data_IF_281464682958
#
_entry.id   IF_281464682958
#
_cell.length_a   1.000
_cell.length_b   1.000
_cell.length_c   1.000
_cell.angle_alpha   90.00
_cell.angle_beta   90.00
_cell.angle_gamma   90.00
#
_symmetry.space_group_name_H-M   'P 1'
#
loop_
_entity.id
_entity.type
_entity.pdbx_description
1 polymer ?
#
# COMPACT_ATOMS: atom_id res chain seq x y z
N UNK A 1 12.25 -14.49 -12.99
CA UNK A 1 11.06 -13.65 -12.23
C UNK A 1 9.93 -14.30 -11.81
N UNK A 2 10.11 -14.63 -10.44
CA UNK A 2 9.09 -15.55 -9.71
C UNK A 2 7.71 -14.89 -9.79
N UNK A 3 6.86 -15.23 -10.62
CA UNK A 3 5.42 -14.93 -10.53
C UNK A 3 4.77 -15.86 -9.41
N UNK A 4 4.54 -15.20 -8.28
CA UNK A 4 3.60 -15.32 -7.47
C UNK A 4 1.93 -15.57 -8.01
N UNK A 5 1.59 -16.32 -8.19
CA UNK A 5 0.12 -16.92 -8.64
C UNK A 5 -1.38 -16.82 -7.39
N UNK A 6 -1.87 -16.46 -7.25
CA UNK A 6 -2.83 -16.02 -6.03
C UNK A 6 -3.64 -15.17 -6.29
N UNK A 7 -5.02 -15.62 -5.20
CA UNK A 7 -6.31 -14.34 -5.30
C UNK A 7 -5.36 -13.07 -4.66
N UNK A 8 -6.10 -12.20 -5.21
CA UNK A 8 -5.64 -10.42 -4.63
C UNK A 8 -7.19 -10.14 -3.90
N UNK A 9 -7.17 -9.37 -3.01
CA UNK A 9 -8.15 -8.32 -2.61
C UNK A 9 -7.58 -6.63 -2.59
N UNK A 10 -8.54 -5.87 -3.43
CA UNK A 10 -8.30 -4.93 -3.55
C UNK A 10 -9.46 -3.88 -2.45
N UNK A 11 -9.39 -3.18 -1.45
CA UNK A 11 -10.27 -2.36 -0.86
C UNK A 11 -9.45 -1.02 -1.30
N UNK A 12 -10.45 -0.29 -2.34
CA UNK A 12 -10.46 0.35 -2.88
C UNK A 12 -11.60 1.42 -2.33
N UNK A 13 -11.01 2.17 -0.86
CA UNK A 13 -12.16 3.01 0.09
C UNK A 13 -12.28 4.55 -0.31
N UNK A 14 -11.32 4.99 -1.46
CA UNK A 14 -11.70 6.59 -1.77
C UNK A 14 -11.84 6.34 -3.26
N UNK A 15 -12.31 4.99 -3.81
CA UNK A 15 -12.88 5.04 -4.94
C UNK A 15 -13.83 4.15 -5.17
N UNK A 16 -14.90 4.84 -6.29
CA UNK A 16 -16.04 4.08 -6.84
C UNK A 16 -15.79 2.75 -8.04
N UNK A 17 -16.35 1.90 -8.02
CA UNK A 17 -16.25 0.73 -8.66
C UNK A 17 -16.22 0.99 -10.24
N UNK A 18 -16.86 1.92 -10.42
CA UNK A 18 -16.70 2.96 -11.97
C UNK A 18 -15.02 3.06 -12.35
N UNK A 19 -14.73 4.02 -10.99
CA UNK A 19 -13.30 4.38 -10.84
C UNK A 19 -12.45 3.38 -10.89
N UNK A 20 -12.67 2.62 -10.29
CA UNK A 20 -11.71 0.99 -10.43
C UNK A 20 -11.61 0.52 -11.35
N UNK A 21 -12.54 0.21 -12.29
CA UNK A 21 -13.06 -0.47 -14.13
C UNK A 21 -12.54 0.59 -14.78
N UNK A 22 -12.60 1.58 -15.18
CA UNK A 22 -11.94 2.42 -16.11
C UNK A 22 -10.24 3.10 -16.00
N UNK A 23 -10.16 2.51 -14.77
CA UNK A 23 -8.16 2.62 -14.51
C UNK A 23 -7.82 0.95 -14.46
N UNK A 24 -8.78 -0.31 -14.57
CA UNK A 24 -8.08 -1.69 -15.12
C UNK A 24 -8.14 -1.10 -16.81
N UNK A 25 -9.18 -0.78 -17.09
CA UNK A 25 -9.27 -0.90 -18.80
C UNK A 25 -7.97 -0.10 -19.24
N UNK A 26 -7.40 0.90 -18.63
CA UNK A 26 -6.61 1.10 -19.02
C UNK A 26 -4.87 0.51 -18.72
N UNK A 27 -4.93 -0.80 -18.17
CA UNK A 27 -3.76 -1.26 -17.92
C UNK A 27 -4.05 -2.48 -18.40
N UNK A 28 -5.43 -2.88 -18.45
CA UNK A 28 -5.08 -4.86 -19.14
C UNK A 28 -6.68 -4.60 -19.94
N UNK A 29 -6.96 -6.03 -21.32
CA UNK A 29 -8.06 -5.96 -21.51
C UNK A 29 -8.85 -6.83 -20.98
N UNK A 30 -7.94 -7.60 -19.86
CA UNK A 30 -9.30 -8.42 -19.48
C UNK A 30 -8.96 -8.60 -17.74
N UNK A 31 -9.53 -8.59 -16.88
CA UNK A 31 -9.37 -8.84 -15.76
C UNK A 31 -8.95 -10.16 -15.22
N UNK A 32 -8.00 -10.30 -14.87
CA UNK A 32 -7.54 -11.46 -14.04
C UNK A 32 -9.32 -12.29 -12.91
N UNK A 33 -9.58 -13.48 -13.19
CA UNK A 33 -10.53 -13.67 -12.37
C UNK A 33 -10.24 -14.14 -10.90
N UNK A 34 -9.07 -13.69 -10.56
CA UNK A 34 -8.53 -13.82 -9.01
C UNK A 34 -8.15 -12.23 -8.59
N UNK A 35 -8.57 -11.19 -9.33
CA UNK A 35 -8.75 -10.30 -8.25
C UNK A 35 -9.90 -9.66 -8.50
N UNK A 36 -9.91 -9.46 -6.66
CA UNK A 36 -11.32 -9.26 -6.44
C UNK A 36 -11.32 -7.77 -6.12
N UNK A 37 -11.97 -6.61 -5.78
CA UNK A 37 -12.05 -5.34 -5.41
C UNK A 37 -13.36 -5.16 -4.92
N UNK A 38 -13.09 -4.19 -3.44
CA UNK A 38 -14.11 -3.70 -3.25
C UNK A 38 -14.09 -1.88 -2.33
N UNK A 39 -15.10 -1.22 -2.54
CA UNK A 39 -15.30 -0.13 -1.74
C UNK A 39 -15.63 0.33 -0.96
N UNK A 40 -16.18 -0.69 0.10
CA UNK A 40 -16.16 -0.71 1.29
C UNK A 40 -15.71 -1.58 2.34
N UNK A 41 -15.21 -1.41 3.58
CA UNK A 41 -15.21 -2.45 4.65
C UNK A 41 -15.32 -1.44 6.34
N UNK A 42 -15.53 -2.61 6.94
CA UNK A 42 -15.30 -2.17 8.24
C UNK A 42 -13.69 -1.30 8.43
N UNK A 43 -13.68 -1.10 10.18
CA UNK A 43 -12.32 -0.11 10.70
C UNK A 43 -11.80 -1.10 11.27
N UNK A 44 -10.76 -0.78 11.84
CA UNK A 44 -9.96 -1.57 12.45
C UNK A 44 -10.72 -2.15 14.03
N UNK A 45 -11.55 -1.34 14.71
CA UNK A 45 -12.44 -1.22 15.92
C UNK A 45 -13.75 -2.23 15.41
N UNK A 46 -13.93 -2.57 14.07
CA UNK A 46 -15.68 -2.27 13.37
C UNK A 46 -15.33 -3.74 12.19
N UNK A 47 -15.04 -5.06 12.23
CA UNK A 47 -14.56 -6.13 11.32
C UNK A 47 -13.87 -6.28 10.74
N UNK A 48 -12.63 -5.31 10.54
CA UNK A 48 -11.82 -4.72 9.48
C UNK A 48 -11.36 -6.23 8.99
N UNK A 49 -10.28 -6.88 10.18
CA UNK A 49 -9.76 -8.13 10.30
C UNK A 49 -10.31 -9.17 9.89
N UNK A 50 -11.66 -9.07 10.66
CA UNK A 50 -12.81 -10.34 10.49
C UNK A 50 -13.34 -10.56 9.07
N UNK A 51 -13.54 -9.64 8.46
CA UNK A 51 -13.69 -9.63 6.97
C UNK A 51 -12.57 -9.91 5.69
N UNK A 52 -11.11 -9.31 6.13
CA UNK A 52 -9.98 -10.32 5.57
C UNK A 52 -9.82 -11.52 5.94
N UNK A 53 -10.22 -12.26 7.23
CA UNK A 53 -10.18 -13.45 7.28
C UNK A 53 -11.26 -14.25 6.98
N UNK A 54 -12.04 -14.13 6.54
CA UNK A 54 -13.16 -14.45 5.99
C UNK A 54 -13.15 -14.56 4.59
N UNK A 55 -12.72 -13.54 3.75
CA UNK A 55 -12.11 -13.40 2.82
C UNK A 55 -11.21 -14.36 1.91
N UNK A 56 -9.90 -14.68 2.92
CA UNK A 56 -9.11 -15.52 2.82
C UNK A 56 -9.86 -16.81 3.49
N UNK A 57 -10.82 -17.23 3.71
CA UNK A 57 -11.39 -18.43 4.12
C UNK A 57 -11.88 -19.33 2.85
N UNK A 58 -12.35 -17.88 2.48
CA UNK A 58 -13.36 -18.54 1.02
C UNK A 58 -12.45 -18.47 -0.41
N UNK A 59 -11.29 -17.85 -0.23
CA UNK A 59 -10.67 -17.69 -0.89
C UNK A 59 -8.82 -18.20 -0.43
N UNK A 60 -8.92 -19.74 -0.49
CA UNK A 60 -7.43 -20.35 0.27
C UNK A 60 -5.84 -19.98 -0.26
N UNK A 61 -6.30 -19.27 -1.83
CA UNK A 61 -5.23 -19.53 -2.61
C UNK A 61 -4.79 -17.76 -2.35
N UNK A 62 -5.12 -17.00 -1.63
CA UNK A 62 -4.85 -15.57 -1.49
C UNK A 62 -3.57 -15.19 -1.22
N UNK A 63 -2.84 -14.49 -1.79
CA UNK A 63 -1.46 -13.82 -1.84
C UNK A 63 -1.37 -11.99 -0.99
N UNK A 64 -2.32 -11.94 -1.65
CA UNK A 64 -2.04 -10.00 -1.33
C UNK A 64 -3.47 -9.23 -1.31
N UNK A 65 -3.54 -8.50 -0.34
CA UNK A 65 -4.49 -7.43 0.36
C UNK A 65 -3.69 -6.34 0.53
N UNK A 66 -4.58 -5.12 -0.49
CA UNK A 66 -4.59 -3.74 -0.33
C UNK A 66 -5.31 -3.22 0.42
N UNK A 67 -5.19 -2.39 1.46
CA UNK A 67 -6.25 -1.47 1.41
C UNK A 67 -5.55 0.08 1.15
N UNK A 68 -6.62 0.66 0.60
CA UNK A 68 -6.17 2.21 -0.20
C UNK A 68 -7.73 3.14 0.58
N UNK A 69 -7.67 3.83 1.26
CA UNK A 69 -6.31 4.07 2.24
C UNK A 69 -6.36 3.66 3.86
N UNK A 70 -5.54 3.50 4.21
CA UNK A 70 -5.49 3.12 5.57
C UNK A 70 -6.01 4.10 6.75
N UNK A 71 -5.80 5.61 6.10
CA UNK A 71 -6.63 6.56 6.71
C UNK A 71 -7.95 5.91 7.42
N UNK A 72 -8.85 5.29 6.14
CA UNK A 72 -10.27 5.52 6.29
C UNK A 72 -10.41 4.28 7.57
N UNK A 73 -10.08 3.44 7.26
CA UNK A 73 -10.03 2.27 8.10
C UNK A 73 -9.55 2.44 9.71
N UNK A 74 -8.48 3.23 9.85
CA UNK A 74 -8.28 3.97 11.08
C UNK A 74 -9.15 4.23 12.16
N UNK A 75 -9.09 3.73 14.06
CA UNK A 75 -10.34 3.97 14.47
C UNK A 75 -9.77 5.75 14.42
N UNK A 76 -11.37 6.23 14.66
CA UNK A 76 -11.62 7.46 14.78
C UNK A 76 -11.08 8.07 16.48
N UNK A 77 -9.66 7.75 16.59
CA UNK A 77 -8.96 8.24 17.88
C UNK A 77 -8.28 9.72 17.82
N UNK A 78 -8.67 10.87 18.72
CA UNK A 78 -8.10 11.81 18.59
C UNK A 78 -6.32 11.59 18.71
N UNK A 79 -6.27 10.11 19.36
CA UNK A 79 -4.67 10.22 19.65
C UNK A 79 -3.90 9.71 18.07
N UNK A 80 -3.05 10.83 18.36
CA UNK A 80 -1.84 10.66 16.91
C UNK A 80 -0.89 10.19 17.40
N UNK A 81 -0.54 9.67 18.73
CA UNK A 81 0.71 9.32 19.16
C UNK A 81 1.79 8.25 18.43
N UNK A 82 2.88 8.01 18.22
CA UNK A 82 3.66 6.97 17.99
C UNK A 82 3.18 5.48 18.54
N UNK A 83 2.61 5.38 19.61
CA UNK A 83 2.17 4.09 20.28
C UNK A 83 1.01 3.62 19.57
N UNK A 84 -0.28 4.98 19.14
CA UNK A 84 -1.35 4.52 18.18
C UNK A 84 -1.06 4.02 17.00
N UNK A 85 0.05 4.74 16.47
CA UNK A 85 0.47 4.18 15.08
C UNK A 85 0.78 3.19 14.90
N UNK A 86 1.73 2.50 15.86
CA UNK A 86 2.21 1.11 15.94
C UNK A 86 1.28 0.15 16.43
N UNK A 87 0.50 0.27 17.16
CA UNK A 87 -0.85 -0.61 17.68
C UNK A 87 -1.57 -0.77 16.78
N UNK A 88 -2.24 0.33 15.68
CA UNK A 88 -3.13 0.08 14.80
C UNK A 88 -2.20 -0.50 13.82
N UNK A 89 -0.95 -0.75 13.36
CA UNK A 89 -0.42 -1.31 12.86
C UNK A 89 -0.38 -2.62 12.84
N UNK A 90 0.31 -2.89 13.86
CA UNK A 90 0.45 -4.24 14.48
C UNK A 90 -1.03 -4.87 14.68
N UNK A 91 -2.13 -4.48 15.19
CA UNK A 91 -3.47 -4.95 14.59
C UNK A 91 -3.91 -5.87 13.13
N UNK A 92 -3.23 -4.76 12.82
CA UNK A 92 -3.55 -5.66 10.67
C UNK A 92 -2.57 -6.76 10.99
N UNK A 93 -1.14 -5.99 11.48
CA UNK A 93 0.22 -7.13 10.84
C UNK A 93 -0.06 -8.75 11.64
N UNK A 94 -0.63 -8.35 12.73
CA UNK A 94 -0.63 -10.15 13.19
C UNK A 94 -1.45 -11.30 12.23
N UNK A 95 -2.91 -10.68 12.25
CA UNK A 95 -3.88 -11.87 11.13
C UNK A 95 -3.31 -11.99 9.62
N UNK A 96 -1.92 -10.72 9.13
CA UNK A 96 -1.43 -10.77 7.63
C UNK A 96 -0.85 -12.53 8.19
N UNK A 97 0.19 -12.06 8.89
CA UNK A 97 1.18 -12.78 9.71
C UNK A 97 0.55 -14.39 9.96
N UNK A 98 -0.28 -14.52 10.28
CA UNK A 98 -1.23 -15.58 10.68
C UNK A 98 -1.79 -16.72 9.56
N UNK A 99 -2.16 -15.64 8.35
CA UNK A 99 -2.56 -16.13 7.28
C UNK A 99 -1.72 -16.48 6.09
N UNK A 100 -0.09 -16.04 6.20
CA UNK A 100 0.81 -15.71 5.60
C UNK A 100 0.61 -15.13 3.93
N UNK A 101 0.05 -13.97 3.97
CA UNK A 101 -0.49 -13.02 3.03
C UNK A 101 0.19 -11.78 3.33
N UNK A 102 0.91 -11.13 2.03
CA UNK A 102 1.02 -9.76 1.98
C UNK A 102 0.12 -8.87 1.93
N UNK A 103 0.22 -7.75 3.14
CA UNK A 103 -1.11 -6.93 3.43
C UNK A 103 -0.15 -5.27 3.08
N UNK A 104 -0.63 -4.84 2.02
CA UNK A 104 -0.21 -3.51 1.26
C UNK A 104 -1.31 -2.38 1.79
N UNK A 105 -0.31 -1.54 2.71
CA UNK A 105 -1.42 -0.27 3.37
C UNK A 105 -0.76 1.15 2.90
N UNK A 106 -2.03 1.65 1.94
CA UNK A 106 -1.64 2.85 1.16
C UNK A 106 -1.88 4.35 1.99
N UNK A 107 -1.02 4.82 2.31
CA UNK A 107 -0.76 6.20 3.05
C UNK A 107 -0.76 7.57 2.08
N UNK A 108 -1.07 8.24 2.85
CA UNK A 108 -0.96 9.90 2.40
C UNK A 108 0.33 10.08 3.17
N UNK A 109 0.95 11.05 1.84
CA UNK A 109 2.40 11.71 2.44
C UNK A 109 1.87 13.06 3.45
N UNK A 110 2.29 13.66 4.57
CA UNK A 110 1.66 15.19 4.82
C UNK A 110 2.81 16.35 3.62
N UNK A 111 2.43 17.38 3.16
CA UNK A 111 2.29 18.45 3.15
C UNK A 111 3.74 19.09 3.29
N UNK A 112 4.35 18.74 4.48
CA UNK A 112 5.12 19.39 5.31
C UNK A 112 6.55 18.93 4.90
N UNK A 113 7.54 19.81 4.44
CA UNK A 113 8.67 19.26 3.80
C UNK A 113 9.97 18.64 4.42
N UNK A 114 10.65 17.12 4.27
CA UNK A 114 11.24 17.16 5.38
C UNK A 114 12.68 16.55 4.66
N UNK A 115 13.84 16.75 5.03
CA UNK A 115 15.42 16.21 4.39
C UNK A 115 15.11 14.02 4.63
N UNK A 116 14.31 13.65 5.62
CA UNK A 116 14.02 12.22 5.17
C UNK A 116 12.74 12.23 4.75
N UNK A 117 12.69 11.38 3.63
CA UNK A 117 11.21 10.58 2.87
C UNK A 117 10.30 10.34 3.81
N UNK A 118 10.84 9.62 4.32
CA UNK A 118 9.72 8.81 5.86
C UNK A 118 9.24 9.22 6.70
N UNK A 119 9.66 10.29 6.98
CA UNK A 119 9.37 11.70 7.90
C UNK A 119 8.00 12.00 7.27
N UNK A 120 7.49 11.99 6.10
CA UNK A 120 6.69 12.68 5.50
C UNK A 120 5.51 11.83 5.41
N UNK A 121 5.91 10.48 6.32
CA UNK A 121 4.73 9.39 6.47
C UNK A 121 4.20 10.27 7.78
N UNK A 122 2.73 10.22 7.39
CA UNK A 122 1.94 10.94 8.22
C UNK A 122 1.87 10.32 9.48
N UNK A 123 1.96 11.06 11.12
CA UNK A 123 1.39 10.78 12.11
C UNK A 123 2.64 10.53 13.28
N UNK A 124 3.73 9.68 12.93
CA UNK A 124 4.49 9.32 13.47
C UNK A 124 5.67 8.43 13.19
N UNK A 125 6.88 7.98 13.65
CA UNK A 125 7.78 7.15 12.84
C UNK A 125 7.37 5.49 13.09
N UNK A 126 5.87 5.94 13.69
CA UNK A 126 5.36 4.31 14.87
C UNK A 126 5.02 3.42 13.37
N UNK A 127 4.61 4.46 12.57
CA UNK A 127 3.79 3.70 11.03
C UNK A 127 5.70 2.78 10.79
N UNK A 128 6.43 2.90 10.29
CA UNK A 128 7.50 2.95 9.70
C UNK A 128 7.81 1.55 10.78
N UNK A 129 8.18 2.13 12.10
CA UNK A 129 8.57 1.47 12.38
C UNK A 129 7.97 -0.07 13.16
N UNK A 130 6.75 -0.43 12.60
CA UNK A 130 6.13 -1.19 12.96
C UNK A 130 5.84 -2.48 11.61
N UNK A 131 6.12 -1.78 10.39
CA UNK A 131 5.82 -2.64 9.11
C UNK A 131 7.02 -3.47 8.91
N UNK A 132 7.18 -4.33 7.80
CA UNK A 132 8.30 -5.22 7.70
C UNK A 132 9.14 -3.86 6.61
N UNK A 133 8.65 -3.56 5.60
CA UNK A 133 8.92 -2.41 4.37
C UNK A 133 7.77 -1.29 4.56
N UNK A 134 9.04 -0.49 4.20
CA UNK A 134 8.27 0.89 3.68
C UNK A 134 8.33 1.39 2.78
N UNK A 135 7.79 1.94 1.38
CA UNK A 135 7.97 2.59 0.71
C UNK A 135 6.84 4.44 0.68
N UNK A 136 7.91 5.43 -0.09
CA UNK A 136 7.59 6.57 -0.19
C UNK A 136 7.75 7.04 -1.83
N UNK A 137 7.12 7.12 -2.21
CA UNK A 137 6.85 7.24 -3.43
C UNK A 137 6.53 8.85 -4.11
N UNK A 138 7.72 10.08 -4.10
CA UNK A 138 7.65 10.95 -3.91
C UNK A 138 7.49 11.35 -5.84
N UNK A 139 7.16 12.86 -6.44
CA UNK A 139 7.11 13.64 -7.23
C UNK A 139 8.03 14.81 -6.92
N UNK A 140 8.50 15.29 -7.72
CA UNK A 140 8.89 16.35 -7.96
C UNK A 140 8.10 17.39 -8.14
N UNK A 141 7.32 17.74 -8.96
CA UNK A 141 6.00 18.46 -8.96
C UNK A 141 4.79 17.79 -9.39
N UNK A 142 3.69 18.02 -8.78
CA UNK A 142 1.98 17.38 -8.97
C UNK A 142 1.42 16.73 -10.83
N UNK A 143 2.49 17.12 -11.34
CA UNK A 143 2.01 16.93 -13.18
C UNK A 143 3.98 16.14 -13.39
N UNK A 144 4.61 16.10 -12.79
CA UNK A 144 5.57 14.93 -13.35
C UNK A 144 5.27 13.87 -14.08
N UNK A 145 6.06 13.17 -14.64
CA UNK A 145 5.90 12.25 -15.36
C UNK A 145 7.10 11.19 -14.94
N UNK A 146 7.75 11.73 -13.93
CA UNK A 146 8.90 11.22 -13.18
C UNK A 146 9.05 11.12 -11.65
N UNK A 147 8.96 10.20 -10.81
CA UNK A 147 8.99 9.94 -9.41
C UNK A 147 10.28 9.52 -8.63
N UNK A 148 10.51 9.52 -7.39
CA UNK A 148 11.35 9.06 -7.09
C UNK A 148 10.66 7.91 -5.53
N UNK A 149 11.01 6.50 -5.97
CA UNK A 149 10.47 5.37 -4.46
C UNK A 149 11.78 5.33 -3.91
N UNK A 150 11.75 5.90 -3.07
CA UNK A 150 12.54 5.29 -1.62
C UNK A 150 11.86 3.99 -1.04
N UNK A 151 12.65 3.33 -0.91
CA UNK A 151 12.53 1.94 -0.14
C UNK A 151 13.35 1.65 1.20
N UNK A 152 12.91 0.75 2.39
CA UNK A 152 13.54 0.72 3.90
C UNK A 152 13.06 -0.25 4.27
N UNK A 153 13.39 -1.53 5.15
CA UNK A 153 12.56 -2.69 5.91
C UNK A 153 13.84 -3.38 6.07
N UNK A 154 13.42 -4.25 7.14
CA UNK A 154 13.77 -4.97 8.09
C UNK A 154 14.98 -6.17 6.65
N UNK A 155 14.13 -6.63 5.98
CA UNK A 155 14.86 -7.94 4.78
C UNK A 155 15.09 -7.08 3.90
N UNK A 156 14.90 -6.02 3.95
CA UNK A 156 15.38 -5.07 1.96
C UNK A 156 16.34 -4.19 2.18
N UNK A 157 17.69 -3.98 1.37
CA UNK A 157 18.17 -3.02 1.75
C UNK A 157 17.89 -2.04 1.43
N UNK A 158 17.75 -0.46 2.01
CA UNK A 158 17.70 0.39 1.62
C UNK A 158 18.10 1.24 0.13
N UNK A 159 16.71 1.64 -0.68
CA UNK A 159 16.86 1.90 -2.22
C UNK A 159 16.46 3.25 -2.74
N UNK A 160 16.67 3.77 -3.26
CA UNK A 160 16.08 5.16 -4.48
C UNK A 160 16.26 4.70 -5.52
N UNK A 161 15.26 4.05 -6.25
CA UNK A 161 14.68 3.89 -7.52
C UNK A 161 14.13 4.98 -7.97
N UNK A 162 14.75 5.59 -9.78
CA UNK A 162 13.96 6.68 -10.39
C UNK A 162 13.04 6.26 -11.18
N UNK A 163 11.76 6.54 -10.83
CA UNK A 163 10.74 6.14 -11.52
C UNK A 163 10.37 6.85 -13.09
N UNK A 164 9.86 6.64 -14.07
CA UNK A 164 8.92 7.22 -15.07
C UNK A 164 7.64 6.79 -15.35
N UNK A 165 6.48 7.50 -15.32
CA UNK A 165 5.42 7.14 -15.71
C UNK A 165 5.10 6.74 -17.60
N UNK A 166 4.65 5.72 -17.80
CA UNK A 166 4.27 5.32 -18.97
C UNK A 166 2.47 6.00 -18.77
N UNK A 167 2.36 7.22 -20.24
CA UNK A 167 1.11 7.56 -20.02
C UNK A 167 0.21 6.58 -21.04
N UNK A 168 1.51 5.73 -21.95
CA UNK A 168 0.80 4.55 -22.70
C UNK A 168 -0.35 3.27 -22.29
N UNK A 169 1.08 3.15 -21.39
CA UNK A 169 0.62 1.60 -20.80
C UNK A 169 0.25 2.07 -19.35
N UNK A 170 -0.02 3.16 -18.69
CA UNK A 170 -0.85 3.09 -17.26
C UNK A 170 0.28 2.82 -15.84
N UNK A 171 1.58 2.80 -16.33
CA UNK A 171 2.07 1.95 -15.27
C UNK A 171 3.90 2.71 -15.21
N UNK A 172 4.27 2.63 -13.84
CA UNK A 172 5.57 3.21 -13.01
C UNK A 172 6.63 2.48 -13.88
N UNK A 173 7.80 2.62 -14.95
CA UNK A 173 8.88 2.05 -15.18
C UNK A 173 9.85 2.84 -14.65
N UNK A 174 10.65 1.34 -13.64
CA UNK A 174 12.20 1.76 -12.80
C UNK A 174 12.78 2.03 -14.46
N UNK A 175 13.66 3.62 -13.92
CA UNK A 175 14.83 4.10 -14.82
C UNK A 175 16.38 3.20 -14.08
N UNK A 176 15.93 3.63 -13.09
CA UNK A 176 17.43 2.72 -12.24
C UNK A 176 17.91 3.17 -10.95
N UNK A 177 18.38 2.70 -10.75
CA UNK A 177 18.97 2.57 -8.48
C UNK A 177 19.96 3.29 -8.43
N UNK A 178 19.88 4.53 -7.63
CA UNK A 178 20.65 6.30 -7.56
C UNK A 178 21.87 5.69 -6.51
N UNK A 179 21.18 4.73 -5.53
CA UNK A 179 22.23 4.42 -4.96
C UNK A 179 23.58 3.50 -5.05
N UNK A 180 23.32 2.71 -6.60
CA UNK A 180 24.09 1.73 -7.39
C UNK A 180 24.72 2.10 -8.27
N UNK A 181 24.98 3.84 -8.31
CA UNK A 181 25.32 4.33 -9.08
C UNK A 181 26.31 5.37 -8.54
N UNK A 182 26.91 5.22 -7.37
CA UNK A 182 27.77 6.50 -6.22
C UNK A 182 28.75 5.30 -6.65
#
# INVERSE_FOLDING_TARGET
MLQYRGTTLYLCLEDTLRRVQNRLFCITDEVPPNAFFATSAGTLSDGLCEQIQDFVKEHPDTVFVAVDTFQIVRNNSIDTSYANDYEEIRILKQPADELGICLLLVHHLRKQGDSDPFNKLTGTTGIVGAVDTAFVLEKSRRNADSATLYCTGRDVEDRQLELRFSKEEFVWKMLGDSIENR
#
